data_IF_720078927110
#
_entry.id   IF_720078927110
#
_cell.length_a   1.000
_cell.length_b   1.000
_cell.length_c   1.000
_cell.angle_alpha   90.00
_cell.angle_beta   90.00
_cell.angle_gamma   90.00
#
_symmetry.space_group_name_H-M   'P 1'
#
loop_
_entity.id
_entity.type
_entity.pdbx_description
1 polymer ?
#
# COMPACT_ATOMS: atom_id res chain seq x y z
N UNK A 1 10.62 -3.77 9.41
CA UNK A 1 9.75 -4.06 10.22
C UNK A 1 8.73 -3.30 10.78
N UNK A 2 7.27 -3.81 11.20
CA UNK A 2 6.35 -3.24 10.70
C UNK A 2 6.65 -2.47 11.91
N UNK A 3 7.04 -2.29 12.83
CA UNK A 3 7.84 -0.84 13.63
C UNK A 3 8.36 0.47 12.67
N UNK A 4 8.24 0.29 11.63
CA UNK A 4 8.84 1.26 10.33
C UNK A 4 7.82 2.58 10.87
N UNK A 5 8.82 3.89 11.19
CA UNK A 5 7.66 5.14 10.85
C UNK A 5 6.36 4.97 9.66
N UNK A 6 7.13 4.42 8.40
CA UNK A 6 6.08 4.29 6.74
C UNK A 6 4.88 3.29 7.28
N UNK A 7 5.16 2.37 8.02
CA UNK A 7 4.07 1.20 8.23
C UNK A 7 3.09 1.84 9.21
N UNK A 8 3.94 2.14 10.60
CA UNK A 8 2.77 2.88 11.48
C UNK A 8 1.96 3.75 10.80
N UNK A 9 2.55 4.90 9.90
CA UNK A 9 1.48 5.71 9.37
C UNK A 9 1.04 5.47 8.60
N UNK A 10 1.16 4.48 7.89
CA UNK A 10 -0.01 3.53 7.02
C UNK A 10 -0.93 2.86 7.55
N UNK A 11 -1.10 2.10 8.72
CA UNK A 11 -1.56 1.74 9.78
C UNK A 11 -2.77 2.53 10.23
N UNK A 12 -2.57 3.91 10.37
CA UNK A 12 -3.13 5.14 10.70
C UNK A 12 -3.93 5.52 9.89
N UNK A 13 -3.75 5.62 8.67
CA UNK A 13 -4.52 6.25 7.77
C UNK A 13 -5.55 5.09 6.99
N UNK A 14 -4.87 4.34 7.06
CA UNK A 14 -6.00 2.94 6.45
C UNK A 14 -6.84 2.18 7.29
N UNK A 15 -6.12 2.57 8.66
CA UNK A 15 -7.10 2.16 9.78
C UNK A 15 -7.47 0.35 9.89
N UNK A 16 -6.23 -0.13 9.20
CA UNK A 16 -5.97 -1.79 8.66
C UNK A 16 -4.63 -2.54 9.13
N UNK A 17 -4.31 -3.15 9.42
CA UNK A 17 -3.52 -4.52 9.76
C UNK A 17 -2.62 -5.02 8.47
N UNK A 18 -1.27 -4.49 8.64
CA UNK A 18 -0.79 -5.37 7.28
C UNK A 18 -0.96 -7.27 7.60
N UNK A 19 -1.25 -7.64 6.29
CA UNK A 19 -1.81 -8.95 6.28
C UNK A 19 -0.79 -9.50 5.23
N UNK A 20 -0.53 -10.95 5.20
CA UNK A 20 -0.15 -11.53 3.90
C UNK A 20 -0.95 -11.59 2.78
N UNK A 21 0.31 -11.77 1.66
CA UNK A 21 -0.41 -11.32 0.33
C UNK A 21 -0.07 -12.71 -0.18
N UNK A 22 -1.15 -13.55 -1.02
CA UNK A 22 -1.18 -14.67 -1.54
C UNK A 22 -0.82 -14.28 -2.93
N UNK A 23 0.69 -13.27 -3.59
CA UNK A 23 0.89 -13.11 -5.06
C UNK A 23 2.22 -12.36 -4.50
N UNK A 24 2.64 -12.31 -6.05
CA UNK A 24 4.30 -11.51 -5.83
C UNK A 24 4.56 -10.07 -6.42
N UNK A 25 5.49 -9.56 -5.85
CA UNK A 25 6.01 -8.29 -6.02
C UNK A 25 7.39 -8.37 -5.72
N UNK A 26 8.11 -6.71 -6.22
CA UNK A 26 8.98 -6.72 -5.76
C UNK A 26 9.57 -5.92 -4.51
N UNK A 27 8.35 -6.06 -3.60
CA UNK A 27 8.54 -5.88 -2.24
C UNK A 27 9.15 -6.47 -1.28
N UNK A 28 9.58 -8.60 -1.59
CA UNK A 28 10.21 -9.59 -1.35
C UNK A 28 11.74 -8.71 -1.22
N UNK A 29 12.06 -8.35 -2.91
CA UNK A 29 13.56 -8.28 -2.81
C UNK A 29 13.86 -7.02 -2.16
N UNK A 30 13.17 -5.76 -1.32
CA UNK A 30 13.16 -4.83 -1.23
C UNK A 30 13.30 -4.90 0.83
N UNK A 31 12.19 -5.99 0.75
CA UNK A 31 12.38 -6.35 2.03
C UNK A 31 13.89 -7.26 2.70
N UNK A 32 14.08 -7.95 1.72
CA UNK A 32 15.66 -9.44 1.80
C UNK A 32 16.78 -7.25 1.60
N UNK A 33 16.65 -6.56 1.27
CA UNK A 33 17.62 -5.63 1.01
C UNK A 33 17.56 -4.95 2.52
N UNK A 34 16.68 -5.40 3.82
CA UNK A 34 16.87 -4.66 4.68
C UNK A 34 15.89 -3.00 4.75
N UNK A 35 15.20 -2.71 3.23
CA UNK A 35 14.03 -1.53 3.41
C UNK A 35 12.98 -2.03 4.21
N UNK A 36 12.32 -1.93 4.76
CA UNK A 36 11.30 -1.30 5.19
C UNK A 36 9.94 -1.35 3.80
N UNK A 37 9.20 -2.11 3.94
CA UNK A 37 8.50 -2.33 2.72
C UNK A 37 7.02 -3.05 3.01
N UNK A 38 5.92 -2.11 2.20
CA UNK A 38 4.44 -2.70 2.78
C UNK A 38 3.89 -2.43 1.02
N UNK A 39 2.94 -3.66 1.07
CA UNK A 39 2.12 -3.30 -0.35
C UNK A 39 0.80 -2.26 0.11
N UNK A 40 0.21 -1.42 -0.15
CA UNK A 40 -0.79 -0.70 -0.34
C UNK A 40 -1.44 -0.18 -1.08
N UNK A 41 -3.07 -0.07 -1.34
CA UNK A 41 -3.66 0.73 -2.25
C UNK A 41 -5.27 0.45 -2.38
N UNK A 42 -5.86 0.96 -3.42
CA UNK A 42 -7.06 0.97 -3.14
C UNK A 42 -6.63 -0.14 -4.75
N UNK A 43 -8.38 -0.62 -4.57
CA UNK A 43 -8.43 -1.74 -6.17
C UNK A 43 -9.11 -3.07 -5.22
N UNK A 44 -8.93 -4.28 -5.91
CA UNK A 44 -9.27 -5.63 -5.35
C UNK A 44 -7.85 -6.45 -6.57
N UNK A 45 -7.75 -7.33 -5.88
CA UNK A 45 -6.93 -8.25 -6.02
C UNK A 45 -7.89 -9.30 -6.97
N UNK A 46 -9.33 -9.52 -6.78
CA UNK A 46 -9.97 -10.83 -7.67
C UNK A 46 -10.62 -10.09 -8.77
N UNK A 47 -10.06 -8.56 -8.85
CA UNK A 47 -10.45 -7.79 -10.71
C UNK A 47 -8.82 -7.65 -11.27
N UNK A 48 -7.35 -7.96 -10.68
CA UNK A 48 -6.47 -7.94 -11.10
C UNK A 48 -6.62 -9.24 -12.40
N UNK A 49 -5.71 -8.67 -13.67
CA UNK A 49 -5.37 -9.62 -14.48
C UNK A 49 -6.72 -10.26 -15.35
N UNK A 50 -7.89 -9.99 -14.88
CA UNK A 50 -9.22 -10.10 -15.98
C UNK A 50 -9.07 -9.15 -17.30
N UNK A 51 -10.00 -9.56 -17.85
CA UNK A 51 -10.07 -8.88 -19.34
C UNK A 51 -10.52 -7.51 -19.26
N UNK A 52 -11.68 -6.97 -17.83
CA UNK A 52 -12.42 -5.88 -17.67
C UNK A 52 -11.86 -5.19 -16.52
N UNK A 53 -10.34 -5.80 -16.47
CA UNK A 53 -9.71 -4.82 -15.17
C UNK A 53 -9.83 -2.87 -15.23
N UNK A 54 -10.34 -2.69 -14.23
CA UNK A 54 -10.33 -1.46 -14.06
C UNK A 54 -10.30 -0.77 -12.54
N UNK A 55 -10.55 0.35 -12.08
CA UNK A 55 -10.54 1.10 -11.20
C UNK A 55 -11.20 1.88 -11.05
N UNK A 56 -11.92 2.33 -10.20
CA UNK A 56 -12.68 3.61 -9.99
C UNK A 56 -12.04 4.93 -9.99
N UNK A 57 -12.74 5.87 -10.75
CA UNK A 57 -11.96 7.53 -10.32
C UNK A 57 -12.44 8.27 -8.63
N UNK A 58 -13.01 7.62 -7.58
CA UNK A 58 -12.78 7.79 -6.26
C UNK A 58 -11.97 6.95 -5.92
N UNK A 59 -11.79 5.46 -5.82
CA UNK A 59 -10.12 4.80 -5.91
C UNK A 59 -9.36 5.72 -6.06
N UNK A 60 -8.95 5.61 -7.44
CA UNK A 60 -8.01 7.00 -7.33
C UNK A 60 -7.87 8.27 -6.44
N UNK A 61 -8.52 9.07 -6.54
CA UNK A 61 -8.73 9.94 -5.55
C UNK A 61 -8.36 9.68 -3.88
N UNK A 62 -8.67 8.45 -3.82
CA UNK A 62 -8.56 7.68 -2.45
C UNK A 62 -7.29 7.36 -2.15
N UNK A 63 -6.22 6.88 -2.97
CA UNK A 63 -4.81 6.30 -3.63
C UNK A 63 -4.53 7.61 -3.18
N UNK A 64 -4.61 8.86 -4.51
CA UNK A 64 -3.69 10.38 -3.93
C UNK A 64 -3.78 10.74 -2.54
N UNK A 65 -4.64 10.84 -2.39
CA UNK A 65 -5.27 10.99 -0.94
C UNK A 65 -4.53 10.49 0.54
N UNK A 66 -4.41 9.48 0.03
CA UNK A 66 -3.30 8.58 1.19
C UNK A 66 -2.04 8.47 0.98
N UNK A 67 -1.50 9.16 -0.41
CA UNK A 67 0.06 9.20 -0.35
C UNK A 67 -0.16 10.85 0.27
N UNK A 68 -0.96 11.46 -0.09
CA UNK A 68 -0.79 12.97 0.01
C UNK A 68 -0.22 13.19 1.53
N UNK A 69 -1.30 12.20 2.68
CA UNK A 69 -1.07 12.06 4.12
C UNK A 69 -0.07 11.67 4.19
N UNK A 70 0.37 10.28 3.68
CA UNK A 70 1.74 9.75 4.36
C UNK A 70 2.98 10.52 4.07
N UNK A 71 3.19 11.28 3.08
CA UNK A 71 3.88 11.91 2.76
C UNK A 71 4.47 13.32 3.69
N UNK A 72 3.23 13.92 4.28
CA UNK A 72 2.93 14.98 5.10
C UNK A 72 3.78 14.60 6.24
N UNK A 73 3.07 12.79 7.01
CA UNK A 73 3.62 12.29 8.32
C UNK A 73 5.32 12.10 8.32
N UNK A 74 5.32 11.58 6.86
CA UNK A 74 7.17 10.55 7.25
C UNK A 74 8.01 12.01 6.46
N UNK A 75 7.60 12.68 5.83
CA UNK A 75 8.73 13.53 4.75
C UNK A 75 8.59 14.58 5.48
N UNK A 76 7.95 15.37 5.77
CA UNK A 76 7.34 17.04 6.61
C UNK A 76 7.19 16.79 7.84
#
# INVERSE_FOLDING_TARGET
>A
SLDSPVVVALKDILGTEPIGAPYYTEAVSYSEAGIPTVICGPGSIDQAHTPDEFISLKQIDLGVETYKELIKRVCL
#
